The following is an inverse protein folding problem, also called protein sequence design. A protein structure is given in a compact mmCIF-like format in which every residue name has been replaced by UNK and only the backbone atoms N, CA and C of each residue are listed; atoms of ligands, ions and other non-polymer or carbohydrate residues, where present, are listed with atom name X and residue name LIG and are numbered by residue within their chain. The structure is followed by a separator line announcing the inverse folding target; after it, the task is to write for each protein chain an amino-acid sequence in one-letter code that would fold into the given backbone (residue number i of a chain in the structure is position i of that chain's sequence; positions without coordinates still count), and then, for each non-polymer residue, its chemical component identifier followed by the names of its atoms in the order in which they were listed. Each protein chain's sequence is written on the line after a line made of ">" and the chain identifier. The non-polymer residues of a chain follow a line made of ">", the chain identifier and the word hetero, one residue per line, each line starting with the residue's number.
data_IF_280895721566
#
_entry.id   IF_280895721566
#
_cell.length_a   1.000
_cell.length_b   1.000
_cell.length_c   1.000
_cell.angle_alpha   90.00
_cell.angle_beta   90.00
_cell.angle_gamma   90.00
#
_symmetry.space_group_name_H-M   'P 1'
#
loop_
_entity.id
_entity.type
_entity.pdbx_description
1 polymer ?
#
# COMPACT_ATOMS: atom_id res chain seq x y z
N UNK A 1 -3.19 15.08 24.91
CA UNK A 1 -2.98 14.98 23.80
C UNK A 1 -3.76 13.86 22.71
N UNK A 2 -4.76 14.03 21.78
CA UNK A 2 -5.20 12.86 21.56
C UNK A 2 -4.18 11.92 20.79
N UNK A 3 -3.79 10.43 20.68
CA UNK A 3 -3.34 9.50 19.58
C UNK A 3 -4.47 9.78 18.69
N UNK A 4 -4.13 10.59 17.71
CA UNK A 4 -4.40 9.98 16.02
C UNK A 4 -3.70 9.07 15.77
N UNK A 5 -4.58 8.22 16.11
CA UNK A 5 -4.56 6.71 15.62
C UNK A 5 -3.68 6.37 14.52
N UNK A 6 -2.64 5.47 14.92
CA UNK A 6 -1.43 5.28 13.59
C UNK A 6 -1.97 4.97 12.38
N UNK A 7 -2.46 5.80 11.40
CA UNK A 7 -2.78 5.64 10.07
C UNK A 7 -2.12 4.44 9.46
N UNK A 8 -2.29 3.31 9.28
CA UNK A 8 -2.12 2.01 8.37
C UNK A 8 -1.65 2.81 7.20
N UNK A 9 -0.22 3.57 6.64
CA UNK A 9 -0.14 4.61 5.37
C UNK A 9 -0.43 3.00 4.50
N UNK A 10 0.12 1.99 4.44
CA UNK A 10 0.33 1.04 3.60
C UNK A 10 0.14 -0.24 4.13
N UNK A 11 -0.87 -1.25 4.22
CA UNK A 11 -0.69 -2.76 4.06
C UNK A 11 0.29 -4.03 3.53
N UNK A 12 0.49 -5.02 3.35
CA UNK A 12 1.71 -5.45 2.69
C UNK A 12 0.49 -6.99 2.72
N UNK A 13 0.09 -7.44 1.37
CA UNK A 13 -0.65 -8.60 1.08
C UNK A 13 0.52 -9.67 0.61
N UNK A 14 1.33 -10.94 1.62
CA UNK A 14 1.85 -11.78 1.49
C UNK A 14 1.24 -13.44 0.39
N UNK A 15 -0.30 -13.00 0.31
CA UNK A 15 -0.47 -14.48 -0.42
C UNK A 15 -1.32 -14.13 -1.33
N UNK A 16 -1.79 -15.01 -2.14
CA UNK A 16 -2.96 -14.36 -3.29
C UNK A 16 -4.54 -14.19 -2.68
N UNK A 17 -4.55 -15.15 -1.50
CA UNK A 17 -5.88 -15.35 -0.62
C UNK A 17 -6.08 -13.39 -0.37
N UNK A 18 -5.36 -13.47 0.24
CA UNK A 18 -5.02 -11.32 0.95
C UNK A 18 -5.22 -10.61 -0.57
N UNK A 19 -4.97 -10.87 -1.81
CA UNK A 19 -4.59 -10.09 -3.19
C UNK A 19 -6.19 -9.91 -3.30
N UNK A 20 -6.82 -11.39 -3.79
CA UNK A 20 -8.44 -11.36 -4.01
C UNK A 20 -8.79 -10.88 -2.54
N UNK A 21 -8.86 -10.98 -1.56
CA UNK A 21 -9.56 -10.00 -0.62
C UNK A 21 -9.52 -8.52 -0.74
N UNK A 22 -8.34 -8.31 -1.38
CA UNK A 22 -7.45 -6.76 -1.22
C UNK A 22 -9.36 -6.23 -2.53
N UNK A 23 -8.86 -7.25 -3.46
CA UNK A 23 -9.14 -6.55 -5.07
C UNK A 23 -11.18 -6.62 -4.74
N UNK A 24 -11.55 -7.44 -3.48
CA UNK A 24 -12.70 -7.65 -3.44
C UNK A 24 -13.45 -6.26 -2.40
N UNK A 25 -13.10 -6.21 -1.22
CA UNK A 25 -12.85 -5.39 -0.12
C UNK A 25 -12.77 -3.65 -0.70
N UNK A 26 -11.94 -3.39 -1.87
CA UNK A 26 -11.43 -1.89 -2.17
C UNK A 26 -11.87 -2.21 -3.73
N UNK A 27 -12.85 -2.76 -4.71
CA UNK A 27 -13.43 -2.96 -5.75
C UNK A 27 -14.07 -1.68 -6.53
N UNK A 28 -14.61 -0.74 -6.06
CA UNK A 28 -14.82 0.77 -5.91
C UNK A 28 -13.94 2.14 -5.71
N UNK A 29 -12.60 1.74 -5.69
CA UNK A 29 -11.41 2.29 -5.19
C UNK A 29 -10.14 2.58 -6.36
N UNK A 30 -9.77 3.28 -6.62
CA UNK A 30 -7.92 3.43 -7.19
C UNK A 30 -7.48 2.58 -6.10
N UNK A 31 -6.64 0.84 -6.74
CA UNK A 31 -6.04 0.25 -6.21
C UNK A 31 -4.37 0.60 -6.54
N UNK A 32 -3.66 1.19 -5.93
CA UNK A 32 -2.06 1.62 -6.15
C UNK A 32 -1.44 0.15 -5.64
N UNK A 33 -0.69 -1.37 -6.52
CA UNK A 33 -0.12 -1.93 -6.23
C UNK A 33 1.22 -1.59 -6.24
N UNK A 34 2.32 -1.53 -4.61
CA UNK A 34 3.62 -1.51 -4.94
C UNK A 34 4.24 -2.98 -5.05
N UNK A 35 4.47 -3.26 -6.18
CA UNK A 35 4.74 -4.87 -6.46
C UNK A 35 6.33 -4.76 -6.12
N UNK A 36 6.98 -5.47 -4.97
CA UNK A 36 8.46 -5.57 -4.64
C UNK A 36 9.32 -6.78 -4.66
N UNK A 37 10.24 -6.84 -4.27
CA UNK A 37 10.88 -7.80 -3.74
C UNK A 37 11.94 -7.10 -3.11
N UNK A 38 12.69 -7.97 -2.01
CA UNK A 38 13.64 -7.94 -1.05
C UNK A 38 14.86 -8.03 -1.58
N UNK A 39 15.05 -8.15 -2.55
CA UNK A 39 16.43 -8.33 -3.66
C UNK A 39 16.44 -7.63 -4.97
N UNK A 40 15.70 -6.57 -4.89
CA UNK A 40 15.22 -5.59 -5.50
C UNK A 40 15.76 -4.49 -5.18
N UNK A 41 16.75 -3.75 -5.00
CA UNK A 41 17.81 -2.68 -4.70
C UNK A 41 16.92 -1.37 -5.06
N UNK A 42 16.19 -0.60 -6.03
CA UNK A 42 15.16 0.23 -6.34
C UNK A 42 13.96 0.02 -5.95
N UNK A 43 13.43 -1.27 -5.42
CA UNK A 43 12.10 -1.04 -5.10
C UNK A 43 12.57 -0.54 -3.56
N UNK A 44 13.62 -1.15 -2.69
CA UNK A 44 13.32 -0.52 -1.47
C UNK A 44 13.60 0.91 -1.46
N UNK A 45 14.45 1.57 -2.40
CA UNK A 45 14.86 2.84 -1.99
C UNK A 45 13.80 3.67 -2.64
N UNK A 46 12.50 3.25 -3.23
CA UNK A 46 11.76 3.83 -3.63
C UNK A 46 10.33 3.65 -2.58
N UNK A 47 10.23 2.83 -1.72
CA UNK A 47 9.13 2.88 -1.26
C UNK A 47 8.64 3.77 0.36
N UNK A 48 9.55 4.76 0.38
CA UNK A 48 9.55 5.57 1.21
C UNK A 48 9.14 7.33 0.32
N UNK A 49 9.22 6.83 -0.75
CA UNK A 49 8.72 7.44 -2.05
C UNK A 49 7.19 7.57 -1.84
N UNK A 50 6.98 6.65 -2.51
CA UNK A 50 5.57 5.44 -2.73
C UNK A 50 4.75 6.11 -0.93
N UNK A 51 5.37 6.23 0.07
CA UNK A 51 4.80 6.11 1.11
C UNK A 51 4.03 7.73 1.19
N UNK A 52 5.00 8.54 1.29
CA UNK A 52 5.01 10.15 0.55
C UNK A 52 3.53 10.46 -0.05
N UNK A 53 3.92 10.09 -1.09
CA UNK A 53 2.92 10.11 -1.97
C UNK A 53 1.26 9.84 -1.54
N UNK A 54 1.09 8.42 -1.07
CA UNK A 54 -0.41 8.64 -0.52
C UNK A 54 -0.61 9.35 0.13
N UNK A 55 0.04 10.12 1.11
CA UNK A 55 -0.07 11.41 2.16
C UNK A 55 -0.83 12.45 1.51
N UNK A 56 -0.45 12.52 -0.14
CA UNK A 56 -0.47 13.75 -0.77
C UNK A 56 -1.41 13.69 -1.89
N UNK A 57 -1.33 12.32 -2.24
CA UNK A 57 -2.18 12.37 -3.70
C UNK A 57 -3.83 12.05 -3.53
N UNK A 58 -3.87 11.20 -2.45
CA UNK A 58 -5.78 10.39 -2.29
C UNK A 58 -6.32 9.79 -0.76
N UNK A 59 -5.40 10.24 0.35
CA UNK A 59 -5.73 9.77 2.05
C UNK A 59 -6.98 8.84 1.06
N UNK A 60 -8.04 8.44 1.42
CA UNK A 60 -9.31 7.72 1.07
C UNK A 60 -9.58 7.18 -0.30
N UNK A 61 -9.20 8.11 -0.85
CA UNK A 61 -9.93 7.80 -2.55
C UNK A 61 -8.71 6.99 -3.23
N UNK A 62 -7.83 6.59 -3.16
CA UNK A 62 -6.88 5.47 -3.15
C UNK A 62 -6.11 4.45 -2.33
N UNK A 63 -6.33 3.31 -2.08
CA UNK A 63 -5.88 2.58 -1.32
C UNK A 63 -4.81 1.64 -1.95
N UNK A 64 -3.44 1.71 -1.67
CA UNK A 64 -2.24 1.32 -1.43
C UNK A 64 -1.93 0.46 -0.74
N UNK A 65 -0.86 -0.49 -1.43
CA UNK A 65 -0.98 -1.68 -0.87
C UNK A 65 0.73 -2.07 -1.56
N UNK A 66 1.24 -3.08 -0.69
CA UNK A 66 2.78 -3.74 -1.00
C UNK A 66 2.67 -4.74 -1.55
N UNK A 67 2.85 -5.50 -2.83
CA UNK A 67 2.72 -6.79 -2.57
C UNK A 67 4.06 -7.38 -3.11
N UNK A 68 4.68 -8.27 -2.09
CA UNK A 68 5.85 -9.46 -1.93
C UNK A 68 5.78 -10.17 -3.24
N UNK A 69 6.81 -10.13 -4.48
CA UNK A 69 7.07 -11.18 -5.23
C UNK A 69 8.17 -12.22 -4.59
#
# INVERSE_FOLDING_TARGET
>A
MARKGQVTIQETVETNEEFEETLKNYYNILICLEVYSEYCGYCLATGNAIRKAKLEIGQDRIYMVKVKT
#
